data_IF_003445222635
#
_entry.id   IF_003445222635
#
_cell.length_a   1.000
_cell.length_b   1.000
_cell.length_c   1.000
_cell.angle_alpha   90.00
_cell.angle_beta   90.00
_cell.angle_gamma   90.00
#
_symmetry.space_group_name_H-M   'P 1'
#
loop_
_entity.id
_entity.type
_entity.pdbx_description
1 polymer ?
#
# COMPACT_ATOMS: atom_id res chain seq x y z
N UNK A 1 22.76 -8.61 -9.01
CA UNK A 1 21.68 -8.47 -9.30
C UNK A 1 21.17 -7.97 -10.61
N UNK A 2 22.04 -8.07 -12.26
CA UNK A 2 21.69 -7.45 -13.16
C UNK A 2 20.39 -8.18 -13.72
N UNK A 3 20.46 -9.55 -13.70
CA UNK A 3 19.29 -10.17 -14.09
C UNK A 3 18.27 -9.95 -13.63
N UNK A 4 18.07 -9.09 -12.61
CA UNK A 4 16.85 -8.72 -11.38
C UNK A 4 16.45 -7.31 -11.41
N UNK A 5 17.63 -6.84 -11.71
CA UNK A 5 17.39 -5.04 -12.48
C UNK A 5 16.35 -4.91 -13.55
N UNK A 6 15.13 -3.74 -12.89
CA UNK A 6 14.60 -3.62 -13.94
C UNK A 6 12.51 -4.41 -13.70
N UNK A 7 12.99 -5.76 -12.57
CA UNK A 7 11.59 -6.21 -12.21
C UNK A 7 11.20 -5.86 -10.87
N UNK A 8 9.45 -5.77 -11.19
CA UNK A 8 8.78 -5.29 -10.18
C UNK A 8 9.42 -6.17 -8.63
N UNK A 9 8.76 -4.89 -7.62
CA UNK A 9 9.03 -5.43 -5.81
C UNK A 9 8.58 -6.99 -6.17
N UNK A 10 7.84 -7.58 -6.71
CA UNK A 10 6.97 -8.84 -6.66
C UNK A 10 7.61 -9.92 -7.48
N UNK A 11 7.79 -9.62 -8.44
CA UNK A 11 8.90 -10.65 -9.50
C UNK A 11 10.46 -10.76 -8.87
N UNK A 12 11.14 -9.75 -8.02
CA UNK A 12 12.11 -9.31 -7.66
C UNK A 12 12.19 -10.64 -6.65
N UNK A 13 10.99 -10.38 -5.50
CA UNK A 13 11.00 -11.67 -4.21
C UNK A 13 10.82 -12.75 -4.77
N UNK A 14 9.90 -13.17 -6.09
CA UNK A 14 9.85 -14.95 -6.43
C UNK A 14 10.83 -15.38 -7.10
N UNK A 15 11.60 -14.29 -8.15
CA UNK A 15 12.77 -14.81 -8.62
C UNK A 15 14.23 -14.98 -7.76
N UNK A 16 14.32 -14.41 -6.65
CA UNK A 16 15.13 -14.80 -5.35
C UNK A 16 14.63 -15.84 -4.60
N UNK A 17 13.34 -16.22 -4.45
CA UNK A 17 13.15 -17.21 -3.84
C UNK A 17 13.54 -18.32 -5.02
N UNK A 18 13.26 -18.26 -6.18
CA UNK A 18 13.35 -19.49 -7.20
C UNK A 18 15.04 -19.62 -7.37
N UNK A 19 15.84 -18.86 -7.67
CA UNK A 19 17.41 -18.97 -7.48
C UNK A 19 17.88 -19.38 -6.38
N UNK A 20 17.74 -19.27 -5.44
CA UNK A 20 18.25 -19.49 -3.53
C UNK A 20 17.22 -20.90 -3.65
N UNK A 21 16.61 -21.47 -4.36
CA UNK A 21 15.55 -22.55 -3.69
C UNK A 21 15.04 -22.53 -2.05
N UNK A 22 14.84 -21.89 -1.88
CA UNK A 22 14.51 -21.23 -0.36
C UNK A 22 13.30 -20.41 -0.20
N UNK A 23 11.95 -21.00 -0.46
CA UNK A 23 11.14 -20.12 0.27
C UNK A 23 10.61 -19.77 1.61
N UNK A 24 11.74 -20.31 2.76
CA UNK A 24 11.85 -19.61 3.63
C UNK A 24 12.25 -18.42 3.89
N UNK A 25 13.50 -17.61 2.81
CA UNK A 25 13.96 -16.89 2.74
C UNK A 25 13.06 -15.45 2.79
N UNK A 26 13.40 -14.37 3.83
CA UNK A 26 12.70 -13.11 3.54
C UNK A 26 13.20 -12.26 2.90
N UNK A 27 12.82 -11.25 2.28
CA UNK A 27 13.31 -10.52 1.12
C UNK A 27 12.66 -9.11 1.21
N UNK A 28 13.51 -8.18 1.17
CA UNK A 28 13.45 -6.21 1.44
C UNK A 28 14.17 -6.36 -0.14
N UNK A 29 13.35 -5.74 -0.94
CA UNK A 29 13.76 -5.38 -2.31
C UNK A 29 12.88 -4.11 -2.66
N UNK A 30 13.72 -3.35 -3.98
CA UNK A 30 13.17 -1.74 -4.85
C UNK A 30 12.48 -2.50 -5.75
N UNK A 31 11.78 -1.62 -6.25
CA UNK A 31 11.43 -1.68 -7.76
C UNK A 31 12.08 -0.77 -8.38
N UNK A 32 11.61 -0.67 -10.17
CA UNK A 32 11.79 0.34 -10.64
C UNK A 32 12.13 1.32 -10.07
N UNK A 33 10.83 2.47 -9.46
CA UNK A 33 11.37 3.74 -8.66
C UNK A 33 12.53 4.04 -7.72
N UNK A 34 12.54 2.53 -7.22
CA UNK A 34 13.78 2.92 -6.38
C UNK A 34 15.42 3.01 -7.21
N UNK A 35 15.67 2.21 -8.30
CA UNK A 35 16.27 1.91 -9.27
C UNK A 35 16.35 3.07 -9.92
N UNK A 36 15.04 4.12 -10.26
CA UNK A 36 15.41 5.27 -10.86
C UNK A 36 15.35 6.40 -10.15
N UNK A 37 15.82 6.39 -8.83
CA UNK A 37 15.90 7.22 -7.71
C UNK A 37 14.46 8.30 -7.49
N UNK A 38 13.45 7.73 -7.83
CA UNK A 38 12.23 8.62 -7.15
C UNK A 38 12.19 8.72 -5.84
N UNK A 39 12.15 10.00 -5.60
CA UNK A 39 12.28 10.46 -4.27
C UNK A 39 11.45 10.09 -2.92
N UNK A 40 10.06 9.43 -3.54
CA UNK A 40 9.04 9.05 -3.01
C UNK A 40 9.39 7.81 -2.95
N UNK A 41 10.21 6.98 -3.48
CA UNK A 41 10.45 5.42 -3.39
C UNK A 41 10.64 4.74 -1.97
N UNK A 42 9.91 3.38 -2.16
CA UNK A 42 10.23 2.89 -1.11
C UNK A 42 10.68 1.32 -0.75
N UNK A 43 11.03 0.39 -0.19
CA UNK A 43 11.57 -0.77 0.16
C UNK A 43 10.04 -1.73 0.40
N UNK A 44 9.83 -2.41 -0.72
CA UNK A 44 8.55 -3.76 -0.26
C UNK A 44 9.44 -4.66 0.47
N UNK A 45 9.19 -5.68 1.27
CA UNK A 45 9.26 -6.37 2.24
C UNK A 45 8.25 -8.09 2.19
N UNK A 46 8.59 -9.10 1.57
CA UNK A 46 8.15 -9.85 1.00
C UNK A 46 6.55 -10.06 0.66
N UNK A 47 6.64 -9.10 -0.22
CA UNK A 47 5.11 -8.87 -0.99
C UNK A 47 4.30 -8.19 -0.44
N UNK A 48 4.35 -7.62 0.92
CA UNK A 48 3.16 -7.74 2.48
C UNK A 48 3.79 -6.22 2.98
N UNK A 49 4.63 -5.95 3.31
CA UNK A 49 4.81 -5.00 4.29
C UNK A 49 6.07 -4.01 3.50
N UNK A 50 5.82 -2.72 3.64
CA UNK A 50 6.72 -1.78 2.80
C UNK A 50 7.18 -0.59 4.25
N UNK A 51 8.75 -0.14 3.82
CA UNK A 51 9.32 0.79 4.24
C UNK A 51 8.91 2.00 3.73
N UNK A 52 7.73 2.92 3.80
CA UNK A 52 7.06 3.43 2.70
C UNK A 52 7.54 4.98 2.08
N UNK A 53 7.59 5.44 3.43
CA UNK A 53 7.80 6.93 2.97
C UNK A 53 9.24 7.25 3.43
N UNK A 54 9.93 8.68 2.85
CA UNK A 54 11.27 9.14 2.98
C UNK A 54 12.26 8.59 2.34
N UNK A 55 11.83 8.42 0.91
CA UNK A 55 12.77 7.86 -0.25
C UNK A 55 13.73 7.09 0.01
N UNK A 56 13.59 5.92 1.11
CA UNK A 56 14.70 4.54 1.49
C UNK A 56 14.94 4.08 0.29
N UNK A 57 13.99 3.73 -0.15
CA UNK A 57 14.15 2.71 -1.29
C UNK A 57 15.09 3.35 -3.09
N UNK A 58 15.02 5.00 -3.04
CA UNK A 58 15.76 5.75 -3.45
C UNK A 58 17.37 5.75 -3.00
N UNK A 59 17.33 5.73 -2.02
CA UNK A 59 19.24 5.89 -1.07
C UNK A 59 19.44 4.14 -1.69
N UNK A 60 18.56 3.31 -1.14
CA UNK A 60 19.08 1.80 -1.74
C UNK A 60 19.17 1.90 -2.90
N UNK A 61 18.87 1.76 -4.14
CA UNK A 61 18.78 2.22 -5.65
C UNK A 61 20.39 2.98 -5.91
N UNK A 62 20.57 3.78 -4.80
CA UNK A 62 21.52 5.12 -5.54
C UNK A 62 23.03 4.29 -4.82
N UNK A 63 22.44 3.16 -4.20
CA UNK A 63 24.12 2.61 -3.86
C UNK A 63 24.13 0.94 -4.56
N UNK A 64 22.94 0.91 -5.72
CA UNK A 64 23.49 -0.02 -6.51
C UNK A 64 22.52 -1.39 -6.14
N UNK A 65 21.43 -1.14 -4.87
CA UNK A 65 21.32 -2.46 -4.23
C UNK A 65 19.86 -2.75 -4.36
N UNK A 66 19.56 -4.06 -5.07
CA UNK A 66 18.22 -4.39 -5.85
C UNK A 66 17.81 -4.88 -4.44
N UNK A 67 18.18 -5.73 -3.79
CA UNK A 67 17.52 -6.52 -2.54
C UNK A 67 18.50 -7.01 -1.39
N UNK A 68 18.12 -7.57 -0.30
CA UNK A 68 18.52 -7.76 1.03
C UNK A 68 17.79 -8.95 1.04
N UNK A 69 18.21 -10.38 1.24
CA UNK A 69 17.42 -12.18 1.23
C UNK A 69 18.79 -12.50 2.46
N UNK A 70 17.37 -12.65 3.48
CA UNK A 70 18.02 -12.90 4.50
C UNK A 70 17.20 -14.49 5.28
N UNK A 71 18.08 -15.36 5.59
CA UNK A 71 17.59 -16.82 6.01
C UNK A 71 18.21 -16.76 7.22
N UNK A 72 17.02 -16.59 8.53
CA UNK A 72 17.92 -17.03 9.84
C UNK A 72 17.05 -18.49 10.78
N UNK A 73 18.14 -19.44 11.54
CA UNK A 73 17.93 -20.37 11.66
C UNK A 73 18.25 -20.67 13.07
N UNK A 74 18.84 -19.35 13.51
CA UNK A 74 19.42 -19.44 15.02
C UNK A 74 18.35 -19.22 15.80
N UNK A 75 18.46 -19.62 17.06
CA UNK A 75 17.38 -19.51 17.77
C UNK A 75 17.73 -17.86 19.07
N UNK A 76 16.87 -16.95 18.82
CA UNK A 76 17.01 -16.12 19.91
C UNK A 76 17.15 -16.56 21.46
N UNK A 77 18.18 -16.40 22.10
CA UNK A 77 18.49 -16.07 23.50
C UNK A 77 17.22 -15.34 24.06
N UNK A 78 16.56 -15.63 24.99
CA UNK A 78 16.11 -15.17 25.91
C UNK A 78 16.21 -15.13 26.99
N UNK A 79 16.18 -14.29 28.65
CA UNK A 79 16.98 -14.15 29.86
C UNK A 79 15.66 -15.55 30.57
N UNK A 80 14.52 -15.39 30.18
CA UNK A 80 13.40 -16.67 30.86
C UNK A 80 12.53 -16.87 29.90
N UNK A 81 12.77 -18.25 29.42
CA UNK A 81 11.69 -18.34 28.67
C UNK A 81 10.25 -19.35 28.50
N UNK A 82 10.45 -19.29 29.97
CA UNK A 82 9.30 -19.86 30.67
C UNK A 82 7.83 -18.78 30.33
N UNK A 83 8.39 -17.57 31.13
CA UNK A 83 7.93 -16.52 31.16
C UNK A 83 7.81 -15.58 29.80
N UNK A 84 8.34 -15.80 28.73
CA UNK A 84 8.44 -15.24 27.56
C UNK A 84 7.56 -15.78 27.09
N UNK A 85 6.82 -16.72 27.08
CA UNK A 85 6.04 -18.28 26.75
C UNK A 85 4.88 -17.59 26.97
N UNK A 86 4.68 -17.18 28.62
CA UNK A 86 3.43 -17.21 29.19
C UNK A 86 3.00 -16.02 29.06
N UNK A 87 4.04 -14.90 28.62
CA UNK A 87 3.55 -13.72 28.12
C UNK A 87 2.78 -13.65 26.85
N UNK A 88 3.90 -13.97 25.95
CA UNK A 88 3.16 -14.16 24.73
C UNK A 88 1.97 -15.27 24.46
N UNK A 89 1.35 -16.01 25.23
CA UNK A 89 0.34 -16.82 24.67
C UNK A 89 -0.47 -15.87 25.61
N UNK A 90 -0.72 -15.09 26.91
CA UNK A 90 -1.55 -13.93 27.04
C UNK A 90 -1.80 -12.80 26.39
N UNK A 91 -0.71 -12.35 26.27
CA UNK A 91 -1.25 -11.15 25.25
C UNK A 91 -1.93 -11.29 24.00
N UNK A 92 -1.19 -12.53 22.97
CA UNK A 92 -1.64 -12.87 21.93
C UNK A 92 -3.08 -12.92 21.98
N UNK A 93 -3.86 -13.42 23.17
CA UNK A 93 -4.85 -14.44 23.07
C UNK A 93 -5.66 -12.56 23.55
N UNK A 94 -5.10 -11.69 24.37
CA UNK A 94 -6.23 -10.56 24.66
C UNK A 94 -5.79 -9.43 23.53
N UNK A 95 -4.76 -9.45 22.62
CA UNK A 95 -5.10 -8.75 21.49
C UNK A 95 -6.05 -9.58 20.75
N UNK A 96 -5.72 -10.60 20.32
CA UNK A 96 -7.19 -11.15 19.53
C UNK A 96 -8.75 -11.33 19.84
N UNK A 97 -8.74 -11.14 21.02
CA UNK A 97 -10.33 -10.55 21.22
C UNK A 97 -10.47 -9.39 21.07
N UNK A 98 -9.44 -8.68 21.32
CA UNK A 98 -9.56 -7.17 21.56
C UNK A 98 -9.45 -6.93 20.09
N UNK A 99 -9.45 -7.24 19.37
CA UNK A 99 -9.13 -7.16 17.50
C UNK A 99 -10.53 -7.52 17.28
N UNK A 100 -11.05 -8.96 17.58
CA UNK A 100 -12.55 -9.04 16.59
C UNK A 100 -13.12 -8.51 17.38
N UNK A 101 -13.43 -7.81 18.73
CA UNK A 101 -14.42 -7.28 19.07
C UNK A 101 -14.73 -5.73 18.71
N UNK A 102 -13.41 -5.25 18.41
CA UNK A 102 -13.97 -4.05 17.51
C UNK A 102 -13.60 -4.15 16.02
N UNK A 103 -13.85 -5.24 15.45
CA UNK A 103 -14.17 -5.50 14.01
C UNK A 103 -12.66 -4.81 13.19
N UNK A 104 -11.47 -4.85 14.04
CA UNK A 104 -10.13 -4.25 13.09
C UNK A 104 -9.58 -5.75 12.54
N UNK A 105 -9.91 -6.29 12.92
CA UNK A 105 -9.15 -7.47 12.53
C UNK A 105 -10.40 -8.08 11.21
N UNK A 106 -11.22 -8.24 11.15
CA UNK A 106 -12.08 -7.67 10.15
C UNK A 106 -11.90 -7.16 9.11
N UNK A 107 -11.81 -5.85 9.24
CA UNK A 107 -12.07 -4.42 8.00
C UNK A 107 -10.51 -3.78 8.17
N UNK A 108 -9.53 -3.97 8.73
CA UNK A 108 -8.44 -3.56 8.75
C UNK A 108 -8.57 -2.42 9.05
N UNK A 109 -7.31 -0.86 8.85
CA UNK A 109 -7.61 0.08 8.09
C UNK A 109 -8.81 1.04 7.81
N UNK A 110 -9.26 0.59 6.60
CA UNK A 110 -10.82 0.99 6.00
C UNK A 110 -11.77 1.42 7.27
N UNK A 111 -11.36 0.72 8.33
CA UNK A 111 -12.10 1.05 9.36
C UNK A 111 -12.70 2.14 9.74
N UNK A 112 -11.30 2.78 9.58
CA UNK A 112 -11.33 4.46 9.84
C UNK A 112 -11.91 5.31 8.53
N UNK A 113 -12.05 5.11 7.72
CA UNK A 113 -12.29 6.01 6.51
C UNK A 113 -13.50 7.12 6.88
N UNK A 114 -14.84 6.57 7.16
CA UNK A 114 -16.11 7.24 8.10
C UNK A 114 -15.73 8.02 9.21
N UNK A 115 -14.62 7.37 10.17
CA UNK A 115 -14.42 7.93 11.47
C UNK A 115 -13.53 9.21 10.94
N UNK A 116 -12.21 9.63 10.23
CA UNK A 116 -11.44 10.05 9.80
C UNK A 116 -12.13 11.45 9.15
N UNK A 117 -13.20 10.92 8.14
CA UNK A 117 -13.73 11.88 7.77
C UNK A 117 -14.75 12.66 8.61
N UNK A 118 -15.51 12.04 9.21
CA UNK A 118 -16.59 12.67 10.80
C UNK A 118 -15.46 13.74 11.55
N UNK A 119 -14.09 13.09 11.47
CA UNK A 119 -13.48 14.44 12.36
C UNK A 119 -12.89 15.51 11.57
N UNK A 120 -13.14 15.75 9.90
CA UNK A 120 -12.21 16.14 9.58
C UNK A 120 -10.90 16.65 9.17
N UNK A 121 -10.35 14.82 9.02
CA UNK A 121 -9.16 14.25 9.06
C UNK A 121 -9.01 13.48 7.88
N UNK A 122 -9.91 13.32 7.05
CA UNK A 122 -9.77 12.58 5.49
C UNK A 122 -9.33 13.40 4.54
N UNK A 123 -8.29 13.60 3.67
CA UNK A 123 -7.85 14.49 2.45
C UNK A 123 -9.10 14.15 1.45
N UNK A 124 -9.85 15.50 1.38
CA UNK A 124 -10.59 15.56 -0.15
C UNK A 124 -10.32 16.52 -0.61
N UNK A 125 -10.02 16.13 -1.86
CA UNK A 125 -9.84 17.59 -3.10
C UNK A 125 -8.67 17.89 -2.52
N UNK A 126 -7.23 17.28 -2.37
CA UNK A 126 -6.36 17.95 -1.97
C UNK A 126 -6.15 19.15 -0.86
N UNK A 127 -6.89 18.65 0.28
CA UNK A 127 -7.25 19.39 1.11
C UNK A 127 -8.26 20.71 1.06
N UNK A 128 -9.26 20.70 -0.26
CA UNK A 128 -9.74 22.28 -0.44
C UNK A 128 -10.80 21.74 0.11
N UNK A 129 -11.39 20.72 0.02
CA UNK A 129 -12.72 20.35 0.93
C UNK A 129 -12.76 19.57 2.08
N UNK A 130 -13.40 19.81 2.62
CA UNK A 130 -13.74 19.43 4.57
C UNK A 130 -15.33 18.28 4.51
N UNK A 131 -15.77 18.02 3.64
CA UNK A 131 -16.84 17.04 3.99
C UNK A 131 -17.16 16.50 2.82
N UNK A 132 -16.93 14.94 2.79
CA UNK A 132 -17.65 13.92 1.52
C UNK A 132 -17.73 12.53 2.50
N UNK A 133 -19.30 12.96 2.76
CA UNK A 133 -19.09 10.97 3.62
C UNK A 133 -19.62 10.20 2.86
N UNK A 134 -20.28 10.49 1.76
CA UNK A 134 -20.27 9.29 0.73
C UNK A 134 -19.32 8.95 -0.37
N UNK A 135 -18.06 9.53 -0.41
CA UNK A 135 -16.88 9.31 -0.73
C UNK A 135 -16.43 8.36 0.47
N UNK A 136 -16.37 8.68 1.44
CA UNK A 136 -15.67 7.71 2.83
C UNK A 136 -16.23 6.97 2.93
N UNK A 137 -17.65 6.74 2.94
CA UNK A 137 -18.10 5.54 3.04
C UNK A 137 -18.43 4.23 1.93
N UNK A 138 -18.13 4.60 0.69
CA UNK A 138 -17.96 3.84 -0.32
C UNK A 138 -16.77 3.32 -0.33
N UNK A 139 -15.56 4.23 0.30
CA UNK A 139 -13.70 3.34 0.20
C UNK A 139 -13.52 2.79 1.40
N UNK A 140 -14.58 3.32 2.99
CA UNK A 140 -14.50 2.62 3.50
C UNK A 140 -15.46 0.94 3.65
N UNK A 141 -14.74 0.84 5.10
CA UNK A 141 -15.17 -0.70 5.82
C UNK A 141 -16.69 -0.49 5.95
N UNK A 142 -17.78 -1.37 5.65
CA UNK A 142 -17.56 -2.77 5.13
C UNK A 142 -17.54 -2.92 3.52
N UNK A 143 -18.19 -1.47 2.46
CA UNK A 143 -18.29 -1.34 1.49
C UNK A 143 -16.62 -2.26 0.65
N UNK A 144 -15.64 -1.70 0.63
CA UNK A 144 -14.29 -1.91 0.87
C UNK A 144 -14.58 -3.35 0.97
N UNK A 145 -14.74 -4.25 1.66
CA UNK A 145 -14.67 -5.12 3.01
C UNK A 145 -15.51 -6.52 1.13
N UNK A 146 -15.90 -6.05 0.91
CA UNK A 146 -16.78 -6.49 -0.07
C UNK A 146 -16.34 -6.55 -1.30
N UNK A 147 -16.21 -5.14 -1.69
CA UNK A 147 -16.46 -4.38 -3.20
C UNK A 147 -14.76 -5.56 -3.90
N UNK A 148 -13.77 -5.30 -2.95
CA UNK A 148 -12.67 -6.17 -2.96
C UNK A 148 -12.65 -7.39 -2.17
N UNK A 149 -13.33 -8.11 -2.29
CA UNK A 149 -13.22 -9.54 -1.76
C UNK A 149 -12.07 -9.55 -0.59
N UNK A 150 -11.85 -8.40 0.43
CA UNK A 150 -10.62 -8.57 0.75
C UNK A 150 -10.98 -9.21 2.16
N UNK A 151 -9.61 -9.84 2.46
CA UNK A 151 -9.41 -10.87 3.75
C UNK A 151 -8.25 -10.24 4.61
N UNK A 152 -8.71 -10.85 6.08
CA UNK A 152 -7.40 -10.61 7.12
C UNK A 152 -6.32 -11.37 6.51
N UNK A 153 -4.85 -10.64 6.44
CA UNK A 153 -3.40 -11.24 5.86
C UNK A 153 -2.93 -10.76 7.22
N UNK A 154 -2.42 -11.93 8.01
CA UNK A 154 -1.22 -11.32 9.71
C UNK A 154 0.22 -11.25 8.84
N UNK A 155 0.40 -10.17 9.56
CA UNK A 155 1.66 -10.26 9.82
C UNK A 155 2.47 -11.41 10.14
N UNK A 156 3.82 -12.04 9.95
CA UNK A 156 4.03 -13.69 10.84
C UNK A 156 4.26 -13.12 12.20
N UNK A 157 3.61 -14.01 13.10
CA UNK A 157 3.31 -14.40 14.63
C UNK A 157 2.27 -13.23 14.82
N UNK A 158 1.80 -12.44 14.22
CA UNK A 158 0.98 -11.02 14.39
C UNK A 158 -0.60 -11.63 14.94
N UNK A 159 -1.09 -11.22 15.95
CA UNK A 159 -2.61 -11.62 16.51
C UNK A 159 -3.66 -11.26 15.37
N UNK A 160 -3.21 -9.96 15.28
CA UNK A 160 -4.28 -9.19 14.78
C UNK A 160 -4.45 -9.17 13.58
N UNK A 161 -3.92 -9.34 12.48
CA UNK A 161 -4.01 -9.51 11.02
C UNK A 161 -4.88 -8.13 10.28
N UNK A 162 -4.24 -7.32 10.30
CA UNK A 162 -4.72 -6.00 9.82
C UNK A 162 -4.70 -5.35 8.47
N UNK A 163 -3.75 -6.12 7.58
CA UNK A 163 -3.46 -6.12 6.13
C UNK A 163 -4.37 -7.14 5.59
N UNK A 164 -5.17 -6.43 4.34
CA UNK A 164 -5.73 -6.84 3.57
C UNK A 164 -4.95 -7.82 2.64
N UNK A 165 -5.65 -8.65 1.86
CA UNK A 165 -5.37 -9.66 0.50
C UNK A 165 -6.86 -9.50 -0.30
N UNK A 166 -6.33 -8.94 -1.22
CA UNK A 166 -7.54 -8.95 -2.16
C UNK A 166 -7.48 -10.01 -3.11
N UNK A 167 -8.44 -10.21 -3.73
CA UNK A 167 -8.70 -10.76 -4.89
C UNK A 167 -9.95 -10.55 -5.81
N UNK A 168 -9.49 -9.55 -7.17
CA UNK A 168 -10.65 -9.30 -7.49
C UNK A 168 -10.23 -10.30 -8.78
N UNK A 169 -11.24 -10.96 -9.09
CA UNK A 169 -11.51 -11.55 -10.39
C UNK A 169 -12.82 -11.32 -11.05
N UNK A 170 -13.56 -10.49 -11.39
CA UNK A 170 -14.33 -9.55 -12.35
C UNK A 170 -14.37 -8.08 -11.89
N UNK A 171 -14.72 -7.39 -12.85
CA UNK A 171 -14.36 -7.27 -13.77
C UNK A 171 -13.32 -7.41 -14.65
N UNK A 172 -12.61 -8.06 -15.62
CA UNK A 172 -11.09 -8.24 -16.17
C UNK A 172 -10.23 -6.94 -16.04
N UNK A 173 -10.49 -5.47 -15.93
CA UNK A 173 -9.79 -4.16 -16.16
C UNK A 173 -9.50 -4.63 -14.46
N UNK A 174 -10.16 -4.67 -13.59
CA UNK A 174 -9.80 -4.50 -12.34
C UNK A 174 -9.32 -5.91 -11.60
N UNK A 175 -8.57 -7.19 -12.52
CA UNK A 175 -8.24 -8.07 -12.03
C UNK A 175 -7.03 -8.37 -11.66
N UNK A 176 -6.93 -8.50 -10.31
CA UNK A 176 -5.89 -8.77 -9.83
C UNK A 176 -5.84 -9.60 -8.49
N UNK A 177 -4.37 -10.33 -7.72
CA UNK A 177 -3.86 -10.48 -6.39
C UNK A 177 -2.94 -9.79 -6.11
N UNK A 178 -3.29 -9.39 -4.66
CA UNK A 178 -2.28 -8.34 -4.20
C UNK A 178 -2.54 -8.00 -2.85
N UNK A 179 -2.34 -7.10 -2.16
CA UNK A 179 -2.65 -6.23 -0.69
C UNK A 179 -2.26 -4.91 -0.96
N UNK A 180 -3.48 -4.75 0.32
CA UNK A 180 -4.05 -3.32 0.73
C UNK A 180 -5.03 -2.92 -0.19
N UNK A 181 -5.36 -2.17 -0.09
CA UNK A 181 -5.04 -0.71 0.26
C UNK A 181 -5.34 -0.41 1.39
N UNK A 182 -4.30 -0.04 2.30
CA UNK A 182 -5.40 0.93 3.82
C UNK A 182 -5.41 1.77 3.75
N UNK A 183 -6.30 2.31 4.36
CA UNK A 183 -6.68 3.47 5.13
C UNK A 183 -6.31 5.05 4.40
N UNK A 184 -4.77 4.91 4.11
CA UNK A 184 -4.14 5.98 3.44
C UNK A 184 -3.66 6.20 2.60
N UNK A 185 -3.98 4.66 1.63
CA UNK A 185 -4.15 4.76 0.25
C UNK A 185 -5.41 5.22 -0.14
N UNK A 186 -6.59 4.80 0.46
CA UNK A 186 -7.49 5.07 0.23
C UNK A 186 -8.18 6.59 0.23
N UNK A 187 -7.09 7.22 1.60
CA UNK A 187 -7.73 8.72 1.72
C UNK A 187 -7.08 9.83 0.47
N UNK A 188 -5.71 9.25 0.28
CA UNK A 188 -4.88 10.14 -0.95
C UNK A 188 -5.08 9.70 -2.23
N UNK A 189 -5.23 8.66 -2.58
CA UNK A 189 -5.40 7.91 -3.78
C UNK A 189 -7.29 7.99 -4.05
N UNK A 190 -7.94 8.33 -3.16
CA UNK A 190 -9.35 8.39 -3.20
C UNK A 190 -9.91 9.25 -2.73
N UNK A 191 -10.51 9.55 -1.81
CA UNK A 191 -11.18 11.18 -1.51
C UNK A 191 -10.06 12.31 -1.67
N UNK A 192 -9.01 12.50 -1.44
CA UNK A 192 -8.09 13.25 -2.21
C UNK A 192 -7.93 13.71 -3.53
N UNK A 193 -8.43 12.58 -4.47
CA UNK A 193 -8.44 13.04 -5.54
C UNK A 193 -9.86 12.95 -6.51
N UNK A 194 -10.71 12.82 -5.69
CA UNK A 194 -13.04 12.84 -5.69
C UNK A 194 -12.78 11.42 -6.62
N UNK A 195 -11.98 10.57 -5.77
CA UNK A 195 -12.08 9.13 -6.22
C UNK A 195 -13.07 7.92 -5.38
N UNK A 196 -13.82 7.73 -5.36
CA UNK A 196 -14.75 6.67 -4.46
C UNK A 196 -15.04 5.66 -4.93
N UNK A 197 -14.44 4.76 -6.09
CA UNK A 197 -14.23 3.50 -6.37
C UNK A 197 -13.16 2.75 -5.95
N UNK A 198 -13.72 1.39 -4.75
CA UNK A 198 -12.60 1.24 -4.34
C UNK A 198 -11.54 0.09 -5.22
N UNK A 199 -12.03 -0.47 -6.48
CA UNK A 199 -11.40 -0.88 -7.23
C UNK A 199 -10.43 -0.21 -7.73
N UNK A 200 -10.68 0.98 -8.55
CA UNK A 200 -9.37 2.01 -8.66
C UNK A 200 -8.56 2.20 -8.20
N UNK A 201 -8.77 2.58 -7.18
CA UNK A 201 -7.80 2.76 -5.69
C UNK A 201 -6.86 1.81 -5.34
N UNK A 202 -7.23 0.11 -5.70
CA UNK A 202 -7.25 -0.72 -4.89
C UNK A 202 -5.77 -1.25 -6.37
N UNK A 203 -6.19 -1.05 -7.55
CA UNK A 203 -5.48 -0.89 -8.86
C UNK A 203 -3.96 -0.33 -8.19
N UNK A 204 -4.26 1.18 -8.50
CA UNK A 204 -3.24 2.37 -7.93
C UNK A 204 -2.29 2.12 -6.80
N UNK A 205 -2.94 1.51 -5.76
CA UNK A 205 -2.38 0.78 -5.16
C UNK A 205 -1.23 -0.48 -5.31
N UNK A 206 -1.62 -1.50 -6.22
CA UNK A 206 -1.11 -2.51 -6.49
C UNK A 206 0.17 -1.87 -7.43
N UNK A 207 -0.38 -1.26 -8.44
CA UNK A 207 0.59 -0.30 -9.75
C UNK A 207 1.97 -0.22 -8.74
N UNK A 208 1.51 1.35 -7.51
CA UNK A 208 2.56 1.47 -6.53
C UNK A 208 3.30 0.81 -6.00
N UNK A 209 2.74 -0.72 -5.49
CA UNK A 209 3.20 -1.41 -4.70
C UNK A 209 4.71 -2.02 -5.29
N UNK A 210 4.16 -2.26 -6.72
CA UNK A 210 4.72 -3.09 -7.57
C UNK A 210 6.19 -2.33 -8.16
N UNK A 211 5.78 -0.91 -8.44
CA UNK A 211 6.84 -0.22 -8.97
C UNK A 211 8.18 0.73 -7.65
N UNK A 212 7.46 0.12 -6.04
CA UNK A 212 8.03 0.55 -4.96
C UNK A 212 7.80 1.81 -5.08
N UNK A 213 6.72 2.72 -4.85
CA UNK A 213 6.30 3.91 -4.41
C UNK A 213 5.81 3.84 -3.15
N UNK A 214 5.92 5.06 -2.45
CA UNK A 214 5.21 5.26 -1.42
C UNK A 214 3.39 5.82 -1.92
N UNK A 215 2.81 5.12 -1.28
CA UNK A 215 1.02 5.45 -1.89
C UNK A 215 0.73 7.00 -1.66
N UNK A 216 1.11 7.27 -0.59
CA UNK A 216 0.63 9.05 0.52
C UNK A 216 1.31 9.53 -0.52
N UNK A 217 2.32 10.08 -0.81
CA UNK A 217 3.21 11.07 -2.06
C UNK A 217 2.69 10.55 -2.73
N UNK A 218 2.08 9.62 -3.72
CA UNK A 218 2.33 9.24 -5.05
C UNK A 218 0.36 9.80 -4.82
N UNK A 219 -0.13 9.62 -4.37
CA UNK A 219 -1.60 10.41 -4.39
C UNK A 219 -1.38 12.09 -4.29
N UNK A 220 -0.77 12.25 -3.54
CA UNK A 220 -0.57 14.09 -2.77
C UNK A 220 -0.11 14.61 -4.12
N UNK A 221 1.08 13.98 -4.76
CA UNK A 221 1.23 14.44 -5.76
C UNK A 221 0.64 14.26 -7.33
N UNK A 222 -0.11 13.51 -7.11
CA UNK A 222 -1.38 13.36 -8.17
C UNK A 222 -2.57 14.58 -8.17
N UNK A 223 -2.81 14.89 -6.68
CA UNK A 223 -3.65 15.77 -6.63
C UNK A 223 -2.63 17.05 -6.36
N UNK A 224 -1.59 17.44 -6.10
CA UNK A 224 -1.25 18.55 -6.61
C UNK A 224 -0.99 18.97 -8.32
N UNK A 225 -0.96 17.76 -8.76
CA UNK A 225 -0.83 17.80 -10.80
C UNK A 225 -2.33 18.54 -10.65
N UNK A 226 -3.67 17.83 -10.28
CA UNK A 226 -4.68 17.99 -10.23
C UNK A 226 -5.08 19.59 -10.43
N UNK A 227 -4.87 19.98 -9.01
CA UNK A 227 -4.70 21.14 -8.72
C UNK A 227 -4.42 22.31 -9.32
N UNK A 228 -3.06 21.72 -10.19
CA UNK A 228 -1.95 23.40 -10.69
C UNK A 228 -3.00 23.01 -11.81
N UNK A 229 -3.21 22.04 -12.85
CA UNK A 229 -4.26 21.81 -13.82
C UNK A 229 -5.50 22.28 -13.85
N UNK A 230 -6.40 22.16 -13.04
CA UNK A 230 -7.37 23.36 -12.41
C UNK A 230 -7.26 24.90 -12.72
N UNK A 231 -5.93 25.04 -11.86
CA UNK A 231 -5.66 26.97 -11.21
C UNK A 231 -5.28 26.79 -12.99
N UNK A 232 -4.98 26.21 -14.30
CA UNK A 232 -4.03 26.40 -15.49
C UNK A 232 -2.78 27.06 -15.20
N UNK A 233 -2.31 26.46 -14.39
CA UNK A 233 -0.66 26.41 -14.31
C UNK A 233 0.23 25.84 -14.88
N UNK A 234 -0.13 24.24 -15.05
CA UNK A 234 -0.31 23.42 -16.36
C UNK A 234 -1.15 22.88 -16.90
N UNK A 235 -0.99 22.69 -18.32
CA UNK A 235 -2.14 22.36 -19.63
C UNK A 235 -1.54 20.86 -20.14
N UNK A 236 -2.45 20.99 -20.66
CA UNK A 236 -2.32 19.44 -21.82
C UNK A 236 -0.85 19.65 -22.83
N UNK A 237 -0.48 20.53 -22.39
CA UNK A 237 1.30 21.05 -23.30
C UNK A 237 2.26 19.66 -22.19
N UNK A 238 2.12 20.23 -20.65
CA UNK A 238 3.03 20.13 -19.81
C UNK A 238 2.54 18.56 -19.37
N UNK A 239 1.70 17.64 -19.76
CA UNK A 239 1.09 16.06 -19.58
C UNK A 239 1.04 15.58 -20.21
N UNK A 240 1.81 16.03 -21.55
CA UNK A 240 1.64 15.45 -23.14
C UNK A 240 0.03 14.51 -23.55
N UNK A 241 -0.86 15.93 -23.57
CA UNK A 241 -1.77 15.60 -23.62
C UNK A 241 -3.05 14.92 -22.73
N UNK A 242 -2.48 14.69 -21.35
CA UNK A 242 -3.64 13.83 -20.16
C UNK A 242 -4.16 14.83 -19.75
N UNK A 243 -5.20 14.93 -19.76
CA UNK A 243 -6.10 15.85 -19.04
C UNK A 243 -6.17 15.65 -17.44
N UNK A 244 -5.93 16.57 -16.51
CA UNK A 244 -5.54 15.90 -15.05
C UNK A 244 -7.26 17.20 -14.11
N UNK A 245 -7.81 16.15 -14.70
CA UNK A 245 -9.55 16.36 -14.01
C UNK A 245 -9.83 15.56 -12.86
N UNK A 246 -10.37 16.34 -11.84
CA UNK A 246 -10.51 15.30 -10.52
C UNK A 246 -11.41 14.62 -10.95
N UNK A 247 -11.21 13.28 -9.75
CA UNK A 247 -12.61 12.28 -9.46
C UNK A 247 -12.07 11.18 -11.20
N UNK A 248 -11.37 11.78 -12.20
CA UNK A 248 -10.77 10.52 -13.57
C UNK A 248 -9.55 9.73 -12.67
N UNK A 249 -10.33 8.32 -12.90
CA UNK A 249 -9.18 7.16 -12.82
C UNK A 249 -7.87 7.02 -13.13
N UNK A 250 -8.67 7.13 -15.03
CA UNK A 250 -7.21 6.99 -15.87
C UNK A 250 -5.82 8.44 -15.85
N UNK A 251 -6.68 9.57 -15.40
CA UNK A 251 -6.10 10.10 -14.69
C UNK A 251 -4.03 9.63 -13.33
N UNK A 252 -4.96 9.21 -12.37
CA UNK A 252 -4.04 8.76 -11.86
C UNK A 252 -3.66 7.53 -11.68
N UNK A 253 -4.46 6.24 -12.56
CA UNK A 253 -3.52 5.01 -13.47
C UNK A 253 -2.63 5.79 -14.19
N UNK A 254 -2.24 6.66 -14.83
CA UNK A 254 -1.52 7.04 -15.88
C UNK A 254 -0.19 7.58 -14.96
N UNK A 255 -0.21 8.48 -14.36
CA UNK A 255 0.71 9.17 -13.66
C UNK A 255 1.37 8.66 -12.49
N UNK A 256 0.79 7.42 -11.84
CA UNK A 256 1.26 6.67 -11.36
C UNK A 256 3.02 5.53 -11.93
N UNK A 257 2.13 5.52 -13.32
CA UNK A 257 3.59 4.34 -14.18
C UNK A 257 4.72 5.27 -14.95
N UNK A 258 4.01 6.43 -14.84
CA UNK A 258 4.97 7.69 -15.53
C UNK A 258 6.80 7.28 -14.50
#
# INVERSE_FOLDING_TARGET
ASDLWGRDTFETVDAIHEQAGDRKLSVAAIGPAGEKKVAIACIAVDKHSFAGRCGLGAVMGAKNVKAVAVRGTKKVEVHNPQAARELSKKYQKQIHEAVVKNEFRTHGTPGLCETAEGLGDMPIKYWEQDVWPEGAKKLGAPNYTQALNARPLPCKYCPIGCHRKITITQPEEYKYEGIGPEYETLGLMGTNLLIDDPKVVAIGNDIANRLGLDTISTGAMVGFAMECFEKGWITTNDTDGLELKWGDPKALLTLIEQ
#
